data_IF_876683254163
#
_entry.id   IF_876683254163
#
_cell.length_a   1.000
_cell.length_b   1.000
_cell.length_c   1.000
_cell.angle_alpha   90.00
_cell.angle_beta   90.00
_cell.angle_gamma   90.00
#
_symmetry.space_group_name_H-M   'P 1'
#
loop_
_entity.id
_entity.type
_entity.pdbx_description
1 polymer ?
#
# COMPACT_ATOMS: atom_id res chain seq x y z
N UNK A 1 -4.45 11.12 16.36
CA UNK A 1 -5.31 12.28 16.32
C UNK A 1 -6.46 12.33 14.53
N UNK A 2 -7.43 10.92 14.97
CA UNK A 2 -8.09 11.06 13.34
C UNK A 2 -8.77 12.27 12.57
N UNK A 3 -7.91 13.42 12.36
CA UNK A 3 -8.41 14.18 11.44
C UNK A 3 -8.66 13.63 10.15
N UNK A 4 -9.91 13.61 9.17
CA UNK A 4 -9.62 13.33 8.11
C UNK A 4 -9.55 14.88 7.53
N UNK A 5 -8.63 15.00 6.70
CA UNK A 5 -8.39 15.99 5.95
C UNK A 5 -9.05 15.93 4.44
N UNK A 6 -9.95 16.73 4.62
CA UNK A 6 -11.05 17.08 3.68
C UNK A 6 -10.52 18.14 2.43
N UNK A 7 -9.06 18.61 2.47
CA UNK A 7 -9.08 19.08 1.67
C UNK A 7 -9.26 19.08 0.05
N UNK A 8 -9.87 20.34 -0.89
CA UNK A 8 -10.38 19.64 -1.98
C UNK A 8 -8.94 20.30 -2.74
N UNK A 9 -7.62 19.77 -2.21
CA UNK A 9 -6.33 19.49 -2.55
C UNK A 9 -6.43 18.06 -3.72
N UNK A 10 -6.87 16.98 -2.50
CA UNK A 10 -6.87 15.69 -3.47
C UNK A 10 -7.63 15.36 -4.49
N UNK A 11 -8.60 16.36 -4.71
CA UNK A 11 -9.21 15.97 -5.97
C UNK A 11 -8.30 16.96 -6.92
N UNK A 12 -6.96 17.31 -7.13
CA UNK A 12 -5.57 17.66 -8.14
C UNK A 12 -5.66 16.27 -8.23
N UNK A 13 -5.78 15.76 -9.19
CA UNK A 13 -5.01 14.59 -9.38
C UNK A 13 -3.50 14.20 -9.18
N UNK A 14 -2.39 14.99 -9.52
CA UNK A 14 -0.67 14.69 -9.13
C UNK A 14 -0.80 14.83 -8.12
N UNK A 15 -1.42 15.64 -7.43
CA UNK A 15 -1.34 15.96 -5.20
C UNK A 15 -1.46 15.02 -4.97
N UNK A 16 -2.80 14.14 -4.93
CA UNK A 16 -2.85 13.18 -4.32
C UNK A 16 -2.39 11.83 -4.87
N UNK A 17 -2.12 11.45 -5.93
CA UNK A 17 -0.84 10.77 -6.28
C UNK A 17 0.70 10.51 -6.18
N UNK A 18 0.85 12.33 -6.23
CA UNK A 18 2.13 12.37 -5.21
C UNK A 18 2.60 12.08 -4.02
N UNK A 19 1.37 12.26 -2.77
CA UNK A 19 1.54 11.72 -2.04
C UNK A 19 1.15 9.95 -1.43
N UNK A 20 0.30 9.70 -2.30
CA UNK A 20 -0.01 8.08 -2.64
C UNK A 20 1.90 7.63 -2.94
N UNK A 21 2.70 8.26 -4.16
CA UNK A 21 3.41 7.61 -4.42
C UNK A 21 4.71 7.44 -3.18
N UNK A 22 4.82 8.60 -2.63
CA UNK A 22 5.65 8.90 -1.47
C UNK A 22 5.05 7.72 -0.09
N UNK A 23 4.17 7.93 -0.07
CA UNK A 23 3.75 6.75 1.19
C UNK A 23 3.60 5.27 0.71
N UNK A 24 3.70 4.80 -0.45
CA UNK A 24 4.18 3.72 -0.98
C UNK A 24 5.39 3.66 -1.08
N UNK A 25 6.61 4.53 -0.55
CA UNK A 25 7.70 4.28 -0.73
C UNK A 25 8.86 3.45 1.08
N UNK A 26 7.71 3.29 1.28
CA UNK A 26 7.90 2.34 2.94
C UNK A 26 8.84 3.36 3.74
N UNK A 27 8.42 4.23 4.45
CA UNK A 27 9.20 4.88 4.56
C UNK A 27 11.23 5.79 4.19
N UNK A 28 11.05 4.98 2.82
CA UNK A 28 12.17 5.78 1.72
C UNK A 28 11.65 6.64 1.02
N UNK A 29 13.10 7.41 0.11
CA UNK A 29 13.26 8.26 0.03
C UNK A 29 13.09 8.19 -1.64
N UNK A 30 12.09 8.67 -2.17
CA UNK A 30 12.27 8.64 -4.10
C UNK A 30 13.14 9.91 -4.63
N UNK A 31 13.79 9.29 -5.55
CA UNK A 31 14.60 10.62 -6.43
C UNK A 31 13.75 11.13 -7.12
N UNK A 32 14.33 12.59 -7.23
CA UNK A 32 13.63 13.45 -7.90
C UNK A 32 12.88 13.15 -9.16
N UNK A 33 14.11 12.41 -10.16
CA UNK A 33 14.50 12.16 -11.54
C UNK A 33 13.26 10.93 -11.39
N UNK A 34 13.31 10.20 -10.77
CA UNK A 34 12.05 9.12 -10.88
C UNK A 34 10.90 9.48 -11.17
N UNK A 35 10.49 10.08 -10.44
CA UNK A 35 9.37 11.43 -9.64
C UNK A 35 8.94 12.16 -11.19
N UNK A 36 10.24 12.83 -11.59
CA UNK A 36 10.12 13.51 -12.97
C UNK A 36 9.50 12.81 -14.43
N UNK A 37 10.13 11.67 -14.39
CA UNK A 37 9.64 10.35 -15.63
C UNK A 37 8.53 9.65 -15.26
N UNK A 38 7.88 9.79 -13.89
CA UNK A 38 6.86 8.87 -13.85
C UNK A 38 5.84 9.96 -14.11
N UNK A 39 5.83 11.28 -13.29
CA UNK A 39 4.79 12.38 -13.22
C UNK A 39 4.66 13.67 -14.42
N UNK A 40 5.88 13.40 -15.53
CA UNK A 40 5.73 14.46 -16.69
C UNK A 40 7.09 13.85 -17.48
N UNK A 41 6.20 12.51 -17.89
CA UNK A 41 7.70 12.27 -18.83
C UNK A 41 7.67 13.21 -20.38
N UNK A 42 6.61 14.05 -20.96
CA UNK A 42 6.84 14.66 -22.10
C UNK A 42 7.50 16.38 -21.77
N UNK A 43 7.39 16.66 -20.56
CA UNK A 43 8.25 17.50 -19.96
C UNK A 43 9.67 17.88 -20.07
N UNK A 44 10.29 19.00 -20.72
CA UNK A 44 11.82 19.01 -19.98
C UNK A 44 12.12 19.06 -18.73
N UNK A 45 13.26 19.12 -18.28
CA UNK A 45 13.65 18.83 -16.77
C UNK A 45 13.57 20.25 -15.79
N UNK A 46 13.82 21.68 -16.62
CA UNK A 46 13.52 22.26 -15.77
C UNK A 46 11.49 22.72 -15.70
N UNK A 47 10.77 22.15 -16.49
CA UNK A 47 9.83 22.18 -16.13
C UNK A 47 8.93 21.11 -15.26
N UNK A 48 9.16 20.31 -15.38
CA UNK A 48 9.13 19.20 -14.63
C UNK A 48 9.40 18.92 -13.12
N UNK A 49 10.78 20.22 -13.23
CA UNK A 49 10.77 19.89 -11.62
C UNK A 49 10.04 21.31 -11.19
N UNK A 50 9.79 21.87 -11.68
CA UNK A 50 9.18 23.54 -11.33
C UNK A 50 7.42 22.75 -10.88
N UNK A 51 6.70 21.82 -11.71
CA UNK A 51 5.71 21.36 -11.50
C UNK A 51 5.93 20.47 -10.00
N UNK A 52 6.86 19.71 -10.26
CA UNK A 52 7.37 19.06 -8.89
C UNK A 52 7.16 20.02 -7.57
N UNK A 53 8.14 20.72 -7.49
CA UNK A 53 8.05 22.04 -6.08
C UNK A 53 6.97 22.28 -6.11
N UNK A 54 5.96 22.75 -7.01
CA UNK A 54 4.78 23.21 -6.82
C UNK A 54 3.80 22.26 -6.18
N UNK A 55 3.75 20.95 -6.93
CA UNK A 55 3.33 20.33 -6.23
C UNK A 55 3.53 19.64 -4.79
N UNK A 56 4.51 19.83 -4.58
CA UNK A 56 5.10 19.26 -3.08
C UNK A 56 4.53 20.06 -2.41
N UNK A 57 5.03 21.58 -2.67
CA UNK A 57 4.21 22.80 -1.79
C UNK A 57 2.68 22.92 -1.83
N UNK A 58 1.94 22.43 -2.50
CA UNK A 58 0.56 22.27 -2.56
C UNK A 58 0.25 20.70 -1.41
N UNK A 59 0.84 19.71 -1.09
CA UNK A 59 0.93 18.96 -0.62
C UNK A 59 1.21 19.13 1.08
N UNK A 60 2.33 19.94 0.97
CA UNK A 60 2.86 20.80 2.25
C UNK A 60 1.56 21.16 3.13
N UNK A 61 1.22 22.34 1.98
CA UNK A 61 -0.17 23.23 2.57
C UNK A 61 -1.50 22.04 3.26
N UNK A 62 -1.71 21.56 2.03
CA UNK A 62 -2.58 20.24 2.88
C UNK A 62 -2.85 19.71 3.87
N UNK A 63 -1.50 18.88 4.28
CA UNK A 63 -1.10 18.71 5.35
C UNK A 63 -0.94 19.20 6.44
N UNK A 64 -0.99 20.84 6.37
CA UNK A 64 -1.20 21.90 7.86
C UNK A 64 0.84 21.79 8.09
N UNK A 65 1.53 22.06 7.14
CA UNK A 65 2.99 22.17 7.35
C UNK A 65 2.58 23.97 7.37
N UNK A 66 3.03 24.11 8.61
CA UNK A 66 3.00 25.68 8.72
C UNK A 66 3.86 26.35 9.27
N UNK A 67 5.00 26.65 8.33
CA UNK A 67 6.24 27.22 8.42
C UNK A 67 7.28 26.20 9.43
N UNK A 68 8.63 26.66 9.87
CA UNK A 68 9.77 25.78 9.98
C UNK A 68 9.34 25.10 11.58
N UNK A 69 8.68 25.77 12.26
CA UNK A 69 8.48 25.49 13.51
C UNK A 69 7.75 24.25 14.32
N UNK A 70 6.73 24.19 13.06
CA UNK A 70 5.87 23.08 12.96
C UNK A 70 6.68 21.87 12.33
N UNK A 71 5.25 20.58 12.37
CA UNK A 71 5.64 18.98 12.22
C UNK A 71 6.06 19.29 10.30
N UNK A 72 7.24 18.43 10.28
CA UNK A 72 7.27 18.34 8.70
C UNK A 72 7.07 16.78 8.31
N UNK A 73 5.93 17.00 7.41
CA UNK A 73 5.17 15.77 6.75
C UNK A 73 5.92 15.14 5.81
N UNK A 74 6.54 16.13 5.09
CA UNK A 74 7.25 15.68 3.51
C UNK A 74 8.74 16.25 4.17
N UNK A 75 9.59 15.40 3.75
CA UNK A 75 11.33 15.29 3.89
C UNK A 75 11.97 15.47 2.67
N UNK A 76 12.62 16.75 2.01
CA UNK A 76 13.81 16.55 1.20
C UNK A 76 14.89 16.62 1.49
N UNK A 77 16.05 15.23 1.15
CA UNK A 77 17.13 15.01 1.65
C UNK A 77 17.64 14.50 0.01
N UNK A 78 18.80 15.33 -0.30
CA UNK A 78 19.99 14.48 -1.00
C UNK A 78 19.61 14.49 -2.37
N UNK A 79 18.50 15.34 -2.76
CA UNK A 79 17.88 15.07 -4.53
C UNK A 79 16.87 14.15 -3.98
N UNK A 80 16.32 13.74 -2.86
CA UNK A 80 14.91 12.38 -2.80
C UNK A 80 14.16 13.17 -2.12
N UNK A 81 12.60 12.75 -2.44
CA UNK A 81 11.62 12.93 -1.92
C UNK A 81 10.95 12.11 -0.89
N UNK A 82 10.33 12.19 0.48
CA UNK A 82 9.93 11.59 0.97
C UNK A 82 8.94 11.77 1.89
N UNK A 83 7.84 11.13 2.36
CA UNK A 83 7.28 11.20 3.65
C UNK A 83 8.09 11.06 4.90
N UNK A 84 7.68 11.51 5.99
CA UNK A 84 8.32 11.84 7.19
C UNK A 84 7.40 10.86 7.72
N UNK A 85 8.39 9.21 8.51
CA UNK A 85 7.73 7.91 9.30
C UNK A 85 7.37 8.53 10.50
N UNK A 86 8.16 9.48 11.60
CA UNK A 86 7.73 10.06 12.20
C UNK A 86 6.12 10.34 12.46
N UNK A 87 5.77 10.88 11.52
CA UNK A 87 4.21 11.53 11.33
C UNK A 87 3.30 11.22 10.59
N UNK A 88 3.80 10.30 9.91
CA UNK A 88 2.66 9.43 8.37
C UNK A 88 3.21 8.05 8.43
N UNK A 89 2.37 7.18 8.61
CA UNK A 89 2.33 5.87 8.04
C UNK A 89 1.21 5.02 7.18
N UNK A 90 1.32 4.36 6.58
CA UNK A 90 0.20 4.05 5.44
C UNK A 90 -0.61 2.32 6.01
N UNK A 91 -1.33 1.78 5.66
CA UNK A 91 -2.39 1.14 5.73
C UNK A 91 -1.51 -0.22 5.08
N UNK A 92 -0.87 0.20 3.92
CA UNK A 92 -0.15 -0.62 3.15
C UNK A 92 1.48 -0.69 3.59
N UNK A 93 1.65 0.02 4.66
CA UNK A 93 2.87 -0.31 5.32
C UNK A 93 2.67 -1.28 6.46
N UNK A 94 1.54 -1.38 7.02
CA UNK A 94 1.10 -2.39 8.01
C UNK A 94 0.85 -3.60 7.42
N UNK A 95 -0.05 -3.53 6.42
CA UNK A 95 -0.04 -5.04 5.33
C UNK A 95 1.75 -5.46 4.98
N UNK A 96 2.04 -4.99 4.11
CA UNK A 96 3.73 -4.96 3.77
C UNK A 96 4.47 -5.68 5.09
N UNK A 97 4.36 -5.39 6.31
CA UNK A 97 5.23 -5.21 7.26
C UNK A 97 4.57 -6.86 8.00
N UNK A 98 3.03 -6.99 7.89
CA UNK A 98 2.66 -8.35 8.23
C UNK A 98 2.42 -9.44 7.36
N UNK A 99 2.81 -8.81 6.18
CA UNK A 99 2.66 -10.27 4.97
C UNK A 99 4.08 -10.33 4.82
N UNK A 100 5.17 -9.90 4.88
CA UNK A 100 6.75 -10.53 5.20
C UNK A 100 6.74 -11.29 6.37
N UNK A 101 6.24 -11.16 7.61
CA UNK A 101 5.98 -11.87 8.73
C UNK A 101 5.32 -13.26 8.19
N UNK A 102 4.24 -13.39 7.78
CA UNK A 102 3.75 -14.37 7.36
C UNK A 102 4.41 -15.20 6.24
N UNK A 103 4.80 -15.03 4.97
CA UNK A 103 5.71 -15.39 3.85
C UNK A 103 7.01 -15.68 4.17
N UNK A 104 7.53 -14.61 4.58
CA UNK A 104 8.81 -14.79 4.83
C UNK A 104 9.65 -16.31 5.31
N UNK A 105 8.94 -16.77 6.89
CA UNK A 105 8.63 -17.77 7.80
C UNK A 105 10.52 -17.52 8.89
N UNK A 106 10.65 -16.26 8.46
CA UNK A 106 12.11 -16.37 9.30
C UNK A 106 11.77 -16.11 10.70
N UNK A 107 10.31 -15.84 11.19
CA UNK A 107 9.91 -16.51 12.62
C UNK A 107 8.97 -17.33 12.51
N UNK A 108 9.81 -18.54 13.94
CA UNK A 108 8.38 -19.67 13.80
C UNK A 108 7.25 -19.09 14.63
N UNK A 109 6.22 -18.83 14.14
CA UNK A 109 4.96 -18.73 14.35
C UNK A 109 4.18 -19.87 14.41
N UNK A 110 3.56 -19.89 15.80
CA UNK A 110 2.49 -21.24 16.00
C UNK A 110 1.29 -20.92 15.24
N UNK A 111 0.66 -22.22 14.94
CA UNK A 111 -0.52 -21.79 13.72
C UNK A 111 -1.46 -20.86 14.57
N UNK A 112 -2.07 -20.66 15.44
CA UNK A 112 -2.84 -19.67 15.92
C UNK A 112 -2.49 -18.16 15.58
N UNK A 113 -1.13 -18.06 15.79
CA UNK A 113 -0.67 -16.53 15.36
C UNK A 113 -0.70 -16.29 13.95
N UNK A 114 -0.01 -17.41 13.22
CA UNK A 114 -0.62 -17.25 11.87
C UNK A 114 -1.75 -17.04 11.33
N UNK A 115 -2.81 -17.59 11.78
CA UNK A 115 -4.01 -17.39 11.22
C UNK A 115 -4.50 -15.80 12.08
N UNK A 116 -3.92 -15.82 12.64
CA UNK A 116 -4.53 -14.48 13.65
C UNK A 116 -3.83 -13.34 12.28
N UNK A 117 -2.77 -13.13 12.19
CA UNK A 117 -2.07 -12.30 11.32
C UNK A 117 -2.58 -12.05 9.89
N UNK A 118 -3.08 -13.63 9.36
CA UNK A 118 -3.52 -13.68 8.35
C UNK A 118 -5.13 -13.07 8.07
N UNK A 119 -5.62 -13.16 9.29
CA UNK A 119 -7.49 -12.26 9.16
C UNK A 119 -6.92 -10.80 9.75
N UNK A 120 -5.95 -10.26 10.39
CA UNK A 120 -5.29 -9.14 10.34
C UNK A 120 -4.98 -8.32 8.91
N UNK A 121 -4.57 -8.90 8.15
CA UNK A 121 -3.97 -8.65 6.88
C UNK A 121 -5.08 -8.53 5.98
N UNK A 122 -6.66 -9.59 5.88
CA UNK A 122 -7.82 -9.44 5.27
C UNK A 122 -8.08 -8.20 5.89
N UNK A 123 -8.99 -7.49 6.78
CA UNK A 123 -8.92 -6.37 7.31
C UNK A 123 -8.18 -5.30 6.83
N UNK A 124 -6.79 -5.51 6.83
CA UNK A 124 -5.84 -3.90 5.82
C UNK A 124 -6.35 -4.59 4.67
N UNK A 125 -6.55 -5.26 3.70
CA UNK A 125 -6.61 -4.75 2.64
C UNK A 125 -8.19 -5.02 1.95
N UNK A 126 -9.01 -3.99 1.95
CA UNK A 126 -9.93 -3.69 1.90
C UNK A 126 -10.44 -3.65 0.11
N UNK A 127 -9.47 -3.25 -1.11
CA UNK A 127 -9.62 -3.97 -2.15
C UNK A 127 -7.90 -3.58 -3.24
N UNK A 128 -8.51 -3.34 -4.51
CA UNK A 128 -7.34 -2.88 -5.06
C UNK A 128 -6.94 -1.54 -4.53
N UNK A 129 -5.36 -1.54 -4.72
CA UNK A 129 -4.87 0.26 -4.46
C UNK A 129 -5.48 0.89 -5.08
N UNK A 130 -6.53 1.73 -4.64
CA UNK A 130 -6.66 3.20 -5.45
C UNK A 130 -5.56 4.23 -6.18
N UNK A 131 -6.26 3.81 -7.79
CA UNK A 131 -5.28 4.80 -8.39
C UNK A 131 -6.66 5.60 -9.22
N UNK A 132 -6.62 7.29 -9.47
CA UNK A 132 -7.41 7.29 -10.32
C UNK A 132 -7.50 7.11 -11.42
N UNK A 133 -8.68 6.68 -12.60
CA UNK A 133 -8.86 5.78 -13.40
C UNK A 133 -7.91 6.72 -14.67
N UNK A 134 -7.71 8.38 -14.37
CA UNK A 134 -6.76 8.59 -15.88
C UNK A 134 -5.59 8.58 -15.37
N UNK A 135 -4.27 8.48 -16.19
CA UNK A 135 -3.49 8.74 -16.04
C UNK A 135 -2.26 7.79 -14.86
N UNK A 136 -3.08 6.61 -15.05
CA UNK A 136 -2.00 5.98 -13.98
C UNK A 136 -0.70 5.57 -14.28
N UNK A 137 0.51 5.90 -12.93
CA UNK A 137 1.75 5.53 -13.79
C UNK A 137 1.81 4.14 -13.89
N UNK A 138 2.74 3.51 -14.57
CA UNK A 138 3.33 2.27 -14.64
C UNK A 138 3.73 1.83 -13.13
N UNK A 139 4.27 2.34 -12.52
CA UNK A 139 4.65 2.22 -10.98
C UNK A 139 3.30 1.69 -10.36
N UNK A 140 2.30 2.56 -9.92
CA UNK A 140 0.91 2.24 -9.26
C UNK A 140 0.30 0.82 -10.15
N UNK A 141 0.23 0.69 -11.52
CA UNK A 141 -0.75 -0.46 -12.23
C UNK A 141 0.36 -1.64 -11.19
N UNK A 142 1.61 -1.81 -10.94
CA UNK A 142 2.74 -2.88 -10.86
C UNK A 142 2.27 -2.81 -8.87
N UNK A 143 2.48 -2.06 -8.90
CA UNK A 143 2.18 -1.75 -7.16
C UNK A 143 1.23 -2.62 -6.64
N UNK A 144 -0.20 -2.57 -7.71
CA UNK A 144 -1.49 -3.02 -7.21
C UNK A 144 -1.30 -4.54 -7.44
N UNK A 145 -0.86 -5.29 -8.19
CA UNK A 145 -0.54 -6.41 -9.11
C UNK A 145 0.75 -7.38 -7.93
N UNK A 146 1.24 -6.48 -7.49
CA UNK A 146 1.88 -6.78 -6.35
C UNK A 146 1.01 -7.12 -4.48
N UNK A 147 0.57 -5.93 -4.70
CA UNK A 147 -0.14 -5.88 -3.32
C UNK A 147 -1.22 -7.19 -2.99
N UNK A 148 -1.81 -7.08 -4.15
CA UNK A 148 -2.80 -8.24 -4.45
C UNK A 148 -2.29 -9.73 -4.67
N UNK A 149 -0.99 -9.68 -4.84
CA UNK A 149 -0.51 -11.29 -5.48
C UNK A 149 0.00 -11.84 -3.80
N UNK A 150 0.32 -10.52 -3.34
CA UNK A 150 0.81 -10.90 -1.56
C UNK A 150 -0.09 -11.24 -0.77
N UNK A 151 -1.53 -10.26 -1.20
CA UNK A 151 -2.97 -10.76 0.02
C UNK A 151 -3.15 -11.93 -0.30
N UNK A 152 -3.29 -12.42 -1.34
CA UNK A 152 -3.56 -13.89 -2.05
C UNK A 152 -2.48 -14.98 -1.21
N UNK A 153 -0.92 -14.96 -1.38
CA UNK A 153 -0.22 -15.90 -1.09
C UNK A 153 -0.56 -15.91 0.73
N UNK A 154 -0.56 -14.85 1.25
CA UNK A 154 -1.16 -14.80 2.79
C UNK A 154 -2.31 -15.74 3.04
N UNK A 155 -3.05 -15.21 2.18
CA UNK A 155 -4.82 -16.24 2.64
C UNK A 155 -4.18 -17.65 2.13
N UNK A 156 -3.57 -17.73 1.15
CA UNK A 156 -3.36 -19.70 0.83
C UNK A 156 -2.75 -19.53 2.15
N UNK A 157 -1.70 -18.92 2.39
CA UNK A 157 -0.42 -19.70 3.91
C UNK A 157 -1.76 -19.88 4.81
N UNK A 158 -2.33 -18.83 5.65
CA UNK A 158 -3.56 -18.81 6.35
C UNK A 158 -4.14 -19.93 6.25
N UNK A 159 -5.02 -20.24 4.82
CA UNK A 159 -5.96 -21.48 4.69
C UNK A 159 -5.24 -22.91 5.06
N UNK A 160 -3.83 -23.22 4.64
CA UNK A 160 -2.74 -24.48 4.61
C UNK A 160 -2.66 -24.39 6.72
N UNK A 161 -2.82 -23.49 6.96
CA UNK A 161 -2.39 -23.54 8.94
C UNK A 161 -3.98 -23.50 8.96
N UNK A 162 -4.80 -22.89 8.38
CA UNK A 162 -5.99 -23.48 9.33
C UNK A 162 -7.02 -24.83 9.10
N UNK A 163 -6.63 -25.36 8.02
CA UNK A 163 -6.95 -27.09 7.68
C UNK A 163 -5.55 -28.37 8.40
N UNK A 164 -4.70 -27.30 8.66
CA UNK A 164 -3.91 -28.43 9.69
C UNK A 164 -4.47 -28.51 11.15
N UNK A 165 -4.88 -27.15 11.90
CA UNK A 165 -5.53 -27.04 12.93
C UNK A 165 -7.04 -27.93 13.07
N UNK A 166 -7.76 -28.07 11.64
CA UNK A 166 -8.74 -28.24 11.99
C UNK A 166 -9.77 -27.26 12.09
N UNK A 167 -9.51 -26.07 11.69
CA UNK A 167 -9.96 -24.65 11.80
C UNK A 167 -10.96 -24.58 10.56
N UNK A 168 -11.87 -24.88 9.91
CA UNK A 168 -12.73 -24.68 9.32
C UNK A 168 -13.16 -23.24 8.97
N UNK A 169 -13.37 -22.57 9.65
CA UNK A 169 -14.27 -21.79 10.08
C UNK A 169 -13.30 -20.26 9.31
N UNK A 170 -12.18 -20.28 9.90
CA UNK A 170 -11.18 -19.74 9.24
C UNK A 170 -10.41 -19.65 8.06
N UNK A 171 -10.48 -21.01 7.56
CA UNK A 171 -10.21 -21.33 5.62
C UNK A 171 -11.26 -21.19 5.36
N UNK A 172 -12.14 -21.54 5.75
CA UNK A 172 -13.64 -21.04 4.77
C UNK A 172 -13.32 -19.35 4.46
N UNK A 173 -13.15 -18.50 5.53
CA UNK A 173 -13.11 -17.59 5.38
C UNK A 173 -11.79 -16.79 4.70
N UNK A 174 -10.65 -17.06 4.39
CA UNK A 174 -9.54 -16.66 3.65
C UNK A 174 -10.04 -17.31 2.24
N UNK A 175 -10.28 -18.16 2.33
CA UNK A 175 -10.67 -18.71 0.75
C UNK A 175 -11.79 -17.81 -0.11
N UNK A 176 -12.47 -17.44 0.72
CA UNK A 176 -13.62 -16.46 -0.17
C UNK A 176 -12.99 -15.07 -0.10
N UNK A 177 -12.23 -14.64 1.03
CA UNK A 177 -11.60 -13.52 0.53
C UNK A 177 -10.80 -13.53 -0.25
N UNK A 178 -10.12 -14.36 -0.59
CA UNK A 178 -8.82 -14.94 -1.03
C UNK A 178 -9.75 -14.57 -3.27
N UNK A 179 -10.78 -15.38 -3.51
CA UNK A 179 -11.39 -15.74 -4.35
C UNK A 179 -12.27 -14.08 -4.67
N UNK A 180 -12.21 -13.50 -4.09
CA UNK A 180 -13.29 -12.34 -4.29
C UNK A 180 -12.29 -11.32 -5.00
N UNK A 181 -11.01 -11.40 -4.82
CA UNK A 181 -9.95 -10.99 -5.21
C UNK A 181 -9.34 -11.04 -6.71
N UNK A 182 -9.20 -12.57 -6.67
CA UNK A 182 -9.14 -13.65 -7.89
C UNK A 182 -9.71 -14.71 -8.10
N UNK A 183 -11.17 -14.23 -8.88
CA UNK A 183 -11.96 -15.47 -8.87
C UNK A 183 -11.56 -17.04 -9.68
N UNK A 184 -10.10 -16.51 -10.02
CA UNK A 184 -9.63 -17.50 -11.12
C UNK A 184 -8.51 -18.89 -10.69
N UNK A 185 -8.21 -17.93 -9.37
CA UNK A 185 -7.15 -19.06 -8.35
C UNK A 185 -7.32 -20.47 -7.75
N UNK A 186 -7.34 -21.26 -8.49
CA UNK A 186 -7.57 -23.11 -8.36
C UNK A 186 -7.05 -23.42 -7.45
N UNK A 187 -6.17 -23.26 -7.01
CA UNK A 187 -5.42 -23.21 -4.90
C UNK A 187 -6.71 -22.78 -4.10
N UNK A 188 -7.04 -21.44 -4.66
CA UNK A 188 -8.39 -20.77 -3.61
C UNK A 188 -9.69 -21.82 -3.55
N UNK A 189 -9.97 -21.86 -5.06
CA UNK A 189 -10.99 -22.62 -5.64
C UNK A 189 -11.06 -24.22 -4.96
N UNK A 190 -10.08 -24.96 -4.45
CA UNK A 190 -9.96 -26.36 -3.93
C UNK A 190 -9.84 -26.15 -2.39
N UNK A 191 -9.16 -25.33 -1.90
CA UNK A 191 -9.54 -25.16 -0.67
C UNK A 191 -11.07 -25.14 -0.26
N UNK A 192 -11.83 -24.04 -0.90
CA UNK A 192 -13.03 -23.21 -0.63
C UNK A 192 -13.63 -25.07 -0.64
N UNK A 193 -13.84 -25.94 -1.45
CA UNK A 193 -14.28 -26.82 -1.61
C UNK A 193 -13.99 -28.09 -0.86
N UNK A 194 -13.11 -28.03 -0.23
CA UNK A 194 -12.24 -28.99 0.50
C UNK A 194 -12.97 -28.60 1.86
N UNK A 195 -13.42 -27.92 2.12
CA UNK A 195 -14.15 -26.92 3.40
C UNK A 195 -15.76 -27.42 3.28
N UNK A 196 -16.60 -27.12 2.30
CA UNK A 196 -17.38 -27.68 2.29
C UNK A 196 -17.90 -29.22 2.03
#
# INVERSE_FOLDING_TARGET
NGHIITSNIWKRKKTGMLAARLALAQGGLVDRQVLYDEFWPEMDYKHARENLYATVSMLRHSLGENGKDGPQYIVLQGGSIGVNPEFISSDVQFFEKLARIVLLGHVQLSAPKTIELCLRIEQLYTGPLFVPTDGVTTYFQRMRHVLQSKFIDCMVRGIDVALAEEDLTSALWMAEAGLQQDATREDLMRSAMHVY
#
